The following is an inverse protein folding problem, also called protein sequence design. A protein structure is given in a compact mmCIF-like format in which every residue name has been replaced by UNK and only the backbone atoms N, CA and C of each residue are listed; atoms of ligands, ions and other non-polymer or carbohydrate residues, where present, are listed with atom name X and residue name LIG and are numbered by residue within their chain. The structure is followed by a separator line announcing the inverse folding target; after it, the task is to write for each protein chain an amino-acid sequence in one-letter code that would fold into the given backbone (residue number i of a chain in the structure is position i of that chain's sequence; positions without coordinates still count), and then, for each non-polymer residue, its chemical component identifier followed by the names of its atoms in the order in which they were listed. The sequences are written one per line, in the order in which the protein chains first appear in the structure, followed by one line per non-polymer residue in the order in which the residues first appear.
data_IF_286833644798
#
_entry.id   IF_286833644798
#
_cell.length_a   1.000
_cell.length_b   1.000
_cell.length_c   1.000
_cell.angle_alpha   90.00
_cell.angle_beta   90.00
_cell.angle_gamma   90.00
#
_symmetry.space_group_name_H-M   'P 1'
#
loop_
_entity.id
_entity.type
_entity.pdbx_description
1 polymer ?
#
# COMPACT_ATOMS: atom_id res chain seq x y z
N UNK A 1 -17.44 74.96 -24.54
CA UNK A 1 -16.48 74.87 -24.09
C UNK A 1 -16.31 75.07 -22.43
N UNK A 2 -16.33 73.58 -21.66
CA UNK A 2 -16.67 73.85 -20.20
C UNK A 2 -15.16 73.05 -19.86
N UNK A 3 -14.33 73.56 -19.02
CA UNK A 3 -13.32 72.41 -18.17
C UNK A 3 -13.44 71.54 -17.37
N UNK A 4 -13.50 69.94 -17.64
CA UNK A 4 -13.36 68.96 -17.13
C UNK A 4 -12.31 69.06 -15.55
N UNK A 5 -13.11 68.77 -14.85
CA UNK A 5 -12.64 68.96 -13.09
C UNK A 5 -12.03 68.00 -12.94
N UNK A 6 -10.84 67.75 -12.47
CA UNK A 6 -9.44 67.39 -11.84
C UNK A 6 -10.63 65.87 -11.20
N UNK A 7 -10.09 64.86 -11.59
CA UNK A 7 -10.08 63.54 -10.60
C UNK A 7 -9.42 63.29 -9.20
N UNK A 8 -9.84 63.61 -7.97
CA UNK A 8 -8.95 63.29 -6.89
C UNK A 8 -8.23 62.05 -6.81
N UNK A 9 -9.21 61.26 -7.01
CA UNK A 9 -9.03 59.62 -6.43
C UNK A 9 -8.10 58.94 -7.24
N UNK A 10 -6.87 59.38 -6.74
CA UNK A 10 -5.38 58.36 -6.93
C UNK A 10 -5.95 57.24 -6.18
N UNK A 11 -6.67 56.13 -6.91
CA UNK A 11 -6.18 54.32 -6.67
C UNK A 11 -5.41 53.88 -7.51
N UNK A 12 -4.25 54.15 -7.70
CA UNK A 12 -2.87 53.07 -7.68
C UNK A 12 -2.76 52.11 -6.98
N UNK A 13 -4.26 51.27 -6.43
CA UNK A 13 -4.11 50.03 -5.62
C UNK A 13 -3.62 48.59 -6.23
N UNK A 14 -3.16 48.50 -7.07
CA UNK A 14 -2.77 47.00 -7.28
C UNK A 14 -1.20 46.91 -7.60
N UNK A 15 -1.93 46.76 -5.60
CA UNK A 15 -0.71 45.66 -5.56
C UNK A 15 -0.36 44.59 -6.17
N UNK A 16 1.12 44.64 -7.18
CA UNK A 16 2.03 43.47 -7.86
C UNK A 16 1.67 42.40 -6.75
N UNK A 17 0.75 41.15 -6.80
CA UNK A 17 0.27 39.90 -6.49
C UNK A 17 1.85 39.46 -7.11
N UNK A 18 3.19 39.17 -6.66
CA UNK A 18 4.00 38.01 -6.76
C UNK A 18 3.92 36.71 -6.66
N UNK A 19 2.61 35.81 -7.71
CA UNK A 19 2.40 34.81 -7.67
C UNK A 19 3.54 33.86 -6.77
N UNK A 20 3.47 33.68 -5.70
CA UNK A 20 4.40 32.72 -4.99
C UNK A 20 3.91 31.09 -5.42
N UNK A 21 3.79 30.21 -6.10
CA UNK A 21 3.57 29.33 -6.36
C UNK A 21 5.33 28.28 -5.34
N UNK A 22 4.92 27.76 -4.53
CA UNK A 22 6.30 27.39 -4.52
C UNK A 22 5.42 25.42 -4.98
N UNK A 23 6.34 26.05 -5.93
CA UNK A 23 6.29 24.72 -6.70
C UNK A 23 7.43 23.62 -5.77
N UNK A 24 7.41 22.96 -5.92
CA UNK A 24 7.20 21.64 -4.97
C UNK A 24 9.07 21.04 -4.67
N UNK A 25 10.00 21.20 -3.97
CA UNK A 25 10.71 20.84 -3.62
C UNK A 25 10.31 19.46 -3.99
N UNK A 26 11.63 18.52 -4.49
CA UNK A 26 11.43 17.32 -5.42
C UNK A 26 11.62 16.31 -4.02
N UNK A 27 10.40 15.77 -4.31
CA UNK A 27 10.26 14.01 -2.98
C UNK A 27 11.25 13.34 -2.97
N UNK A 28 12.15 13.40 -4.35
CA UNK A 28 13.32 12.56 -4.78
C UNK A 28 14.69 12.76 -4.05
N UNK A 29 14.23 12.66 -2.82
CA UNK A 29 15.67 11.96 -2.06
C UNK A 29 15.60 11.43 -0.67
N UNK A 30 15.41 10.19 -1.20
CA UNK A 30 15.08 9.05 0.38
C UNK A 30 15.73 7.85 -0.51
N UNK A 31 15.96 7.45 -1.90
CA UNK A 31 16.74 6.13 -2.29
C UNK A 31 17.93 6.08 -2.38
N UNK A 32 18.64 6.03 -1.18
CA UNK A 32 19.76 5.73 -0.38
C UNK A 32 19.77 4.35 -0.62
N UNK A 33 21.11 3.92 -1.37
CA UNK A 33 21.72 2.74 -1.97
C UNK A 33 21.95 1.54 -0.38
N UNK A 34 21.79 2.23 0.59
CA UNK A 34 22.09 1.41 1.98
C UNK A 34 20.48 0.63 2.74
N UNK A 35 19.74 0.44 2.27
CA UNK A 35 18.62 -0.25 2.69
C UNK A 35 18.70 -1.81 2.69
N UNK A 36 19.52 -2.92 2.79
CA UNK A 36 19.92 -3.86 2.44
C UNK A 36 19.27 -4.60 3.64
N UNK A 37 18.03 -4.88 3.45
CA UNK A 37 17.21 -6.00 4.59
C UNK A 37 15.91 -5.47 5.30
N UNK A 38 15.16 -4.33 4.71
CA UNK A 38 14.22 -4.05 5.45
C UNK A 38 12.89 -4.25 4.66
N UNK A 39 12.83 -5.12 3.65
CA UNK A 39 11.78 -5.97 2.90
C UNK A 39 11.41 -7.19 3.57
N UNK A 40 11.15 -7.21 5.00
CA UNK A 40 10.24 -7.82 5.40
C UNK A 40 9.19 -8.61 4.46
N UNK A 41 9.16 -9.93 4.27
CA UNK A 41 8.58 -10.17 3.15
C UNK A 41 7.25 -10.60 4.53
N UNK A 42 5.80 -10.51 3.90
CA UNK A 42 4.99 -10.34 4.61
C UNK A 42 4.58 -11.49 5.51
N UNK A 43 5.75 -13.13 5.29
CA UNK A 43 5.11 -13.82 6.14
C UNK A 43 6.31 -14.04 7.45
N UNK A 44 7.26 -13.11 7.52
CA UNK A 44 8.20 -13.24 8.12
C UNK A 44 7.59 -12.85 9.36
N UNK A 45 7.45 -11.92 10.14
CA UNK A 45 5.83 -12.13 11.62
C UNK A 45 5.40 -13.28 11.94
N UNK A 46 4.59 -13.88 10.84
CA UNK A 46 4.16 -15.77 11.25
C UNK A 46 5.02 -15.90 11.97
N UNK A 47 5.85 -16.37 11.40
CA UNK A 47 7.05 -17.42 11.15
C UNK A 47 8.21 -16.72 12.16
N UNK A 48 8.52 -15.64 12.60
CA UNK A 48 8.96 -14.77 13.98
C UNK A 48 8.63 -15.21 15.25
N UNK A 49 7.32 -15.28 15.18
CA UNK A 49 6.35 -15.27 16.05
C UNK A 49 6.14 -17.04 16.83
N UNK A 50 6.18 -17.37 15.46
CA UNK A 50 5.48 -19.12 15.66
C UNK A 50 7.31 -19.56 16.75
N UNK A 51 8.14 -19.13 16.42
CA UNK A 51 9.33 -19.63 17.01
C UNK A 51 9.79 -19.62 18.77
N UNK A 52 9.50 -17.99 19.15
CA UNK A 52 9.73 -18.42 20.43
C UNK A 52 8.29 -19.00 21.62
N UNK A 53 6.89 -19.08 20.22
CA UNK A 53 6.21 -19.37 20.95
C UNK A 53 6.09 -20.97 20.94
N UNK A 54 6.53 -21.48 20.08
CA UNK A 54 6.80 -23.43 20.05
C UNK A 54 8.32 -23.08 21.19
N UNK A 55 9.18 -22.61 21.48
CA UNK A 55 9.93 -23.08 22.34
C UNK A 55 9.83 -22.52 23.45
N UNK A 56 9.41 -21.60 23.98
CA UNK A 56 8.63 -21.85 25.28
C UNK A 56 7.35 -22.99 25.69
N UNK A 57 6.79 -23.51 24.46
CA UNK A 57 5.68 -24.71 24.72
C UNK A 57 6.89 -25.84 24.91
N UNK A 58 7.83 -25.87 24.19
CA UNK A 58 8.72 -27.00 24.59
C UNK A 58 9.28 -27.18 25.93
N UNK A 59 9.58 -25.60 26.76
CA UNK A 59 9.66 -25.96 28.22
C UNK A 59 8.75 -26.54 29.18
N UNK A 60 7.38 -26.36 28.87
CA UNK A 60 6.29 -26.96 29.64
C UNK A 60 6.40 -28.78 29.33
N UNK A 61 5.91 -29.26 27.70
CA UNK A 61 5.88 -30.28 27.52
C UNK A 61 6.44 -30.24 26.02
N UNK A 62 6.32 -31.66 25.47
CA UNK A 62 6.91 -32.22 23.88
C UNK A 62 5.50 -31.81 23.58
N UNK A 63 4.94 -32.49 23.63
CA UNK A 63 3.20 -32.81 23.60
C UNK A 63 2.58 -31.35 22.98
N UNK A 64 2.66 -30.52 24.20
CA UNK A 64 2.11 -29.18 23.85
C UNK A 64 2.51 -28.73 22.74
N UNK A 65 4.09 -28.66 22.76
CA UNK A 65 5.16 -28.18 21.71
C UNK A 65 4.41 -28.21 20.29
N UNK A 66 4.10 -30.00 20.15
CA UNK A 66 3.34 -30.12 18.95
C UNK A 66 2.06 -29.59 18.39
N UNK A 67 1.36 -29.62 19.39
CA UNK A 67 -0.30 -28.78 19.50
C UNK A 67 0.32 -27.74 18.80
N UNK A 68 1.14 -26.42 19.77
CA UNK A 68 1.10 -25.10 19.49
C UNK A 68 1.69 -25.19 18.09
N UNK A 69 2.40 -26.23 17.64
CA UNK A 69 3.02 -26.22 15.90
C UNK A 69 2.02 -26.50 15.30
N UNK A 70 1.49 -27.24 15.38
CA UNK A 70 -0.01 -27.93 14.68
C UNK A 70 -0.98 -26.69 14.41
N UNK A 71 -0.78 -26.04 15.16
CA UNK A 71 -2.45 -24.63 15.39
C UNK A 71 -1.56 -23.75 14.41
N UNK A 72 -0.55 -23.44 14.78
CA UNK A 72 0.21 -21.82 13.28
C UNK A 72 0.22 -22.99 12.27
N UNK A 73 0.50 -23.86 11.76
CA UNK A 73 0.47 -24.29 10.76
C UNK A 73 -0.92 -24.77 10.02
N UNK A 74 -2.11 -24.65 10.94
CA UNK A 74 -3.39 -24.80 10.30
C UNK A 74 -3.66 -23.45 10.14
N UNK A 75 -3.06 -22.58 11.04
CA UNK A 75 -3.57 -20.97 10.56
C UNK A 75 -2.41 -20.39 9.04
N UNK A 76 -1.90 -20.65 9.66
CA UNK A 76 -0.84 -20.24 8.09
C UNK A 76 -1.56 -21.17 6.47
N UNK A 77 -2.10 -22.01 6.86
CA UNK A 77 -2.42 -22.91 5.76
C UNK A 77 -3.87 -21.70 5.66
N UNK A 78 -4.84 -21.98 6.40
CA UNK A 78 -5.88 -20.80 6.48
C UNK A 78 -5.33 -19.22 5.93
N UNK A 79 -4.80 -18.96 6.22
CA UNK A 79 -4.42 -17.06 5.74
C UNK A 79 -3.62 -17.12 4.34
N UNK A 80 -2.80 -18.32 4.19
CA UNK A 80 -2.32 -18.20 2.57
C UNK A 80 -3.70 -18.77 1.68
N UNK A 81 -4.37 -19.76 2.32
CA UNK A 81 -5.14 -20.52 0.89
C UNK A 81 -6.76 -19.91 1.36
N UNK A 82 -7.25 -19.47 1.95
CA UNK A 82 -8.53 -18.85 2.50
C UNK A 82 -8.14 -17.30 2.64
N UNK A 83 -8.09 -17.08 4.03
CA UNK A 83 -7.67 -15.37 4.44
C UNK A 83 -7.56 -14.47 3.19
N UNK A 84 -6.50 -14.84 2.84
CA UNK A 84 -5.71 -13.64 1.81
C UNK A 84 -6.56 -14.10 0.70
N UNK A 85 -7.12 -14.79 -0.18
CA UNK A 85 -7.68 -14.97 -1.91
C UNK A 85 -9.38 -14.14 -0.83
N UNK A 86 -9.57 -14.70 0.19
CA UNK A 86 -11.19 -13.64 0.43
C UNK A 86 -10.56 -12.59 1.11
N UNK A 87 -9.90 -12.11 1.55
CA UNK A 87 -9.63 -10.53 1.69
C UNK A 87 -9.46 -9.83 0.09
N UNK A 88 -8.35 -10.38 -0.52
CA UNK A 88 -8.53 -9.90 -2.01
C UNK A 88 -9.62 -9.68 -2.60
N UNK A 89 -10.85 -10.69 -3.15
CA UNK A 89 -11.70 -11.27 -3.94
C UNK A 89 -12.23 -9.91 -4.22
N UNK A 90 -12.44 -9.31 -3.99
CA UNK A 90 -12.88 -7.57 -4.84
C UNK A 90 -11.42 -6.66 -5.66
N UNK A 91 -10.50 -6.97 -5.93
CA UNK A 91 -10.04 -6.63 -6.31
C UNK A 91 -9.16 -6.85 -7.63
N UNK A 92 -8.42 -8.40 -7.61
CA UNK A 92 -8.17 -9.08 -8.76
C UNK A 92 -9.18 -10.08 -9.66
N UNK A 93 -9.84 -9.42 -10.73
CA UNK A 93 -10.82 -10.15 -11.31
C UNK A 93 -10.05 -11.64 -11.76
N UNK A 94 -8.69 -11.65 -11.57
CA UNK A 94 -7.94 -13.30 -12.59
C UNK A 94 -8.17 -14.26 -11.86
N UNK A 95 -9.39 -14.78 -12.33
CA UNK A 95 -9.47 -15.92 -12.09
C UNK A 95 -7.98 -16.99 -12.23
N UNK A 96 -8.00 -17.58 -11.14
CA UNK A 96 -7.01 -18.66 -10.89
C UNK A 96 -6.82 -19.93 -12.47
N UNK A 97 -7.83 -19.55 -13.19
CA UNK A 97 -8.04 -20.38 -14.31
C UNK A 97 -7.27 -19.70 -15.37
N UNK A 98 -7.72 -18.29 -15.11
CA UNK A 98 -6.70 -17.88 -16.59
C UNK A 98 -5.19 -17.62 -16.54
N UNK A 99 -4.59 -18.18 -15.35
CA UNK A 99 -3.26 -17.87 -14.83
C UNK A 99 -2.92 -19.31 -15.65
N UNK A 100 -3.58 -20.42 -15.25
CA UNK A 100 -3.58 -22.28 -16.07
C UNK A 100 -3.58 -21.98 -17.30
N UNK A 101 -4.70 -21.25 -18.21
CA UNK A 101 -4.50 -21.40 -19.13
C UNK A 101 -3.23 -20.62 -19.78
N UNK A 102 -3.10 -19.44 -19.79
CA UNK A 102 -2.25 -18.90 -20.09
C UNK A 102 -0.45 -19.75 -20.05
N UNK A 103 -0.23 -19.95 -18.62
CA UNK A 103 0.52 -21.00 -18.77
C UNK A 103 0.61 -22.22 -19.94
N UNK A 104 -0.46 -22.70 -20.10
CA UNK A 104 -0.86 -23.59 -20.75
C UNK A 104 -0.54 -23.19 -22.13
N UNK A 105 -0.58 -22.14 -23.19
CA UNK A 105 -0.53 -21.40 -23.96
C UNK A 105 0.79 -20.91 -24.36
N UNK A 106 1.50 -20.23 -23.40
CA UNK A 106 3.03 -20.01 -23.31
C UNK A 106 4.05 -20.96 -23.07
N UNK A 107 3.61 -22.19 -22.17
CA UNK A 107 4.47 -23.43 -22.56
C UNK A 107 4.29 -23.97 -23.54
N UNK A 108 3.15 -23.95 -24.54
CA UNK A 108 3.34 -24.49 -25.55
C UNK A 108 3.81 -23.41 -26.58
N UNK A 109 3.56 -22.68 -26.85
CA UNK A 109 4.70 -21.46 -27.73
C UNK A 109 6.15 -21.56 -27.65
N UNK A 110 6.71 -21.63 -26.54
CA UNK A 110 7.73 -21.26 -25.82
C UNK A 110 8.34 -21.75 -25.08
N UNK A 111 8.03 -23.08 -24.52
CA UNK A 111 8.22 -23.74 -23.86
C UNK A 111 8.07 -22.91 -22.11
N UNK A 112 9.40 -23.09 -21.17
CA UNK A 112 9.82 -22.94 -20.38
C UNK A 112 9.62 -21.58 -20.24
N UNK A 113 10.40 -20.75 -21.52
CA UNK A 113 10.49 -19.42 -21.83
C UNK A 113 9.03 -18.41 -21.65
N UNK A 114 8.21 -19.36 -22.58
CA UNK A 114 6.91 -18.85 -23.45
C UNK A 114 5.91 -18.90 -21.81
N UNK A 115 6.29 -20.03 -20.74
CA UNK A 115 5.42 -20.12 -19.33
C UNK A 115 5.73 -19.24 -18.69
N UNK A 116 7.39 -18.66 -18.67
CA UNK A 116 7.30 -17.56 -17.57
C UNK A 116 6.99 -16.37 -18.16
N UNK A 117 6.75 -15.88 -19.59
CA UNK A 117 6.13 -14.72 -19.67
C UNK A 117 4.77 -14.82 -20.21
N UNK A 118 4.25 -16.11 -19.99
CA UNK A 118 2.62 -15.97 -19.89
C UNK A 118 1.96 -15.26 -18.75
N UNK A 119 2.06 -15.27 -17.85
CA UNK A 119 1.69 -14.65 -16.55
C UNK A 119 1.46 -12.95 -16.96
N UNK A 120 2.90 -12.71 -16.64
CA UNK A 120 2.92 -10.60 -17.03
C UNK A 120 1.98 -10.51 -18.54
N UNK A 121 2.16 -11.23 -19.68
CA UNK A 121 1.31 -10.72 -20.65
C UNK A 121 0.15 -10.82 -20.35
N UNK A 122 -0.58 -11.99 -19.85
CA UNK A 122 -2.37 -12.68 -19.39
C UNK A 122 -2.35 -11.08 -18.36
N UNK A 123 -1.23 -10.63 -17.39
CA UNK A 123 -1.83 -9.89 -16.65
C UNK A 123 -2.33 -8.23 -17.47
N UNK A 124 -0.75 -8.06 -18.20
CA UNK A 124 -1.34 -6.93 -18.83
C UNK A 124 -2.50 -6.98 -20.17
N UNK A 125 -3.08 -8.03 -20.40
CA UNK A 125 -3.86 -8.07 -21.39
C UNK A 125 -5.22 -7.76 -20.71
N UNK A 126 -5.44 -8.86 -19.57
CA UNK A 126 -6.74 -8.73 -18.00
C UNK A 126 -6.73 -7.05 -17.85
N UNK A 127 -5.33 -6.07 -17.40
CA UNK A 127 -5.62 -4.69 -17.41
C UNK A 127 -6.12 -3.83 -18.18
N UNK A 128 -5.51 -4.03 -19.80
CA UNK A 128 -5.92 -3.57 -20.67
C UNK A 128 -7.21 -3.40 -21.12
N UNK A 129 -7.77 -4.71 -20.83
CA UNK A 129 -9.52 -5.01 -21.06
C UNK A 129 -10.38 -4.61 -20.13
N UNK A 130 -10.12 -4.98 -18.76
CA UNK A 130 -10.68 -4.26 -17.69
C UNK A 130 -10.74 -2.38 -17.72
N UNK A 131 -9.53 -2.05 -18.34
CA UNK A 131 -9.95 -0.39 -18.60
C UNK A 131 -10.25 -0.28 -19.88
N UNK A 132 -10.77 -1.11 -21.07
CA UNK A 132 -11.93 -0.93 -22.06
C UNK A 132 -12.99 -1.36 -21.44
N UNK A 133 -13.24 -2.10 -20.58
CA UNK A 133 -14.43 -2.49 -20.14
C UNK A 133 -15.44 -1.74 -19.07
N UNK A 134 -14.27 -0.98 -18.34
CA UNK A 134 -14.71 -0.42 -16.64
C UNK A 134 -14.47 0.83 -16.75
N UNK A 135 -15.34 1.46 -17.65
CA UNK A 135 -15.15 3.70 -17.30
C UNK A 135 -15.07 3.32 -15.66
N UNK A 136 -13.62 3.94 -15.78
CA UNK A 136 -13.20 4.13 -13.87
C UNK A 136 -13.55 2.99 -13.27
N UNK A 137 -12.46 2.13 -12.73
CA UNK A 137 -12.09 1.72 -11.29
C UNK A 137 -10.51 2.66 -11.32
N UNK A 138 -10.42 4.03 -10.23
CA UNK A 138 -9.00 4.36 -10.06
C UNK A 138 -8.51 3.41 -8.97
N UNK A 139 -8.02 2.11 -9.47
CA UNK A 139 -7.14 1.81 -8.24
C UNK A 139 -6.34 2.89 -7.30
N UNK A 140 -6.79 3.02 -7.00
CA UNK A 140 -5.71 4.47 -5.85
C UNK A 140 -5.19 3.46 -4.60
N UNK A 141 -4.43 2.70 -4.61
CA UNK A 141 -3.99 2.60 -3.38
C UNK A 141 -3.45 3.44 -2.83
N UNK A 142 -4.10 4.21 -2.06
CA UNK A 142 -4.15 5.35 -1.13
C UNK A 142 -3.15 5.05 -0.01
N UNK A 143 -1.63 5.18 -0.06
CA UNK A 143 -0.45 4.79 0.57
C UNK A 143 -0.70 5.28 1.81
N UNK A 144 -1.30 6.04 1.92
CA UNK A 144 -1.44 7.10 3.08
C UNK A 144 -2.86 6.69 3.79
N UNK A 145 -3.54 6.02 4.01
CA UNK A 145 -4.63 6.10 4.62
C UNK A 145 -4.34 5.06 6.26
N UNK A 146 -2.66 4.92 5.98
CA UNK A 146 -2.24 4.37 7.69
C UNK A 146 -1.65 5.46 8.05
N UNK A 147 -0.90 6.37 7.61
CA UNK A 147 -0.35 8.07 8.23
C UNK A 147 -1.45 8.41 8.40
N UNK A 148 -2.72 8.46 7.94
CA UNK A 148 -3.86 9.40 8.48
C UNK A 148 -4.32 8.87 9.58
N UNK A 149 -4.53 7.74 10.18
CA UNK A 149 -5.14 7.11 11.28
C UNK A 149 -3.91 7.34 12.46
N UNK A 150 -2.67 7.18 12.43
CA UNK A 150 -1.80 7.30 12.89
C UNK A 150 -1.58 8.38 13.70
N UNK A 151 -1.65 9.45 12.44
CA UNK A 151 -2.02 11.16 13.17
C UNK A 151 -3.18 11.51 13.92
N UNK A 152 -3.95 11.03 13.57
CA UNK A 152 -5.29 11.28 14.22
C UNK A 152 -5.40 10.57 15.75
N UNK A 153 -4.53 9.44 15.69
CA UNK A 153 -4.52 8.94 17.50
C UNK A 153 -3.16 9.83 18.20
N UNK A 154 -2.04 10.27 17.35
CA UNK A 154 -1.43 11.30 17.69
C UNK A 154 -1.77 12.63 18.35
N UNK A 155 -2.77 13.18 17.58
CA UNK A 155 -3.40 14.60 17.41
C UNK A 155 -4.40 13.95 18.87
N UNK A 156 -5.36 12.91 18.84
CA UNK A 156 -5.75 12.74 20.00
C UNK A 156 -5.20 12.32 21.66
N UNK A 157 -4.03 11.82 21.03
CA UNK A 157 -2.99 12.01 22.34
C UNK A 157 -2.46 13.02 23.26
N UNK A 158 -2.36 13.71 22.32
CA UNK A 158 -1.87 15.51 22.71
C UNK A 158 -3.18 15.72 23.08
N UNK A 159 -4.14 15.75 22.67
CA UNK A 159 -5.60 16.87 23.17
C UNK A 159 -5.75 16.43 24.71
N UNK A 160 -5.30 15.09 25.28
CA UNK A 160 -5.58 13.97 26.47
C UNK A 160 -4.55 14.47 27.15
N UNK A 161 -3.36 15.20 26.86
CA UNK A 161 -2.82 15.60 28.22
C UNK A 161 -2.93 17.17 28.88
N UNK A 162 -3.32 17.07 29.96
CA UNK A 162 -4.22 18.53 30.83
C UNK A 162 -2.80 18.76 31.28
N UNK A 163 -2.03 20.24 30.75
CA UNK A 163 -1.77 20.93 32.15
C UNK A 163 -1.14 20.55 33.11
N UNK A 164 -0.33 19.46 32.76
CA UNK A 164 0.71 19.16 34.21
C UNK A 164 2.07 19.44 33.56
N UNK A 165 2.70 20.49 32.98
CA UNK A 165 3.88 20.81 32.82
C UNK A 165 3.83 22.44 32.73
N UNK A 166 3.08 23.46 33.28
CA UNK A 166 2.96 24.34 33.94
C UNK A 166 2.99 24.80 35.39
N UNK A 167 3.76 24.31 36.11
CA UNK A 167 4.43 24.43 37.45
C UNK A 167 5.96 24.19 37.58
#
# INVERSE_FOLDING_TARGET
MGPRSADPDGHDGRCHRPDLHPARAPVTDAAGPDRGGDGGLPLVGPLLGAIPAILVAATVSPELALAVAGIYLVIQLVEGNVLVPLVMRNTIGLSPFLVIVSLLIGGGAGGIVGALLAVPIAAALLAVLERLQARDVPVAQDPGGVESVSRAEADSMAASLPDAATR
#
